data_IF_234997453324
#
_entry.id   IF_234997453324
#
_cell.length_a   1.000
_cell.length_b   1.000
_cell.length_c   1.000
_cell.angle_alpha   90.00
_cell.angle_beta   90.00
_cell.angle_gamma   90.00
#
_symmetry.space_group_name_H-M   'P 1'
#
loop_
_entity.id
_entity.type
_entity.pdbx_description
1 polymer ?
#
# COMPACT_ATOMS: atom_id res chain seq x y z
N UNK A 1 19.61 8.58 -6.47
CA UNK A 1 18.20 8.57 -5.64
C UNK A 1 17.34 7.32 -5.40
N UNK A 2 17.07 7.70 -4.13
CA UNK A 2 16.72 6.44 -3.51
C UNK A 2 15.09 6.41 -4.12
N UNK A 3 14.56 5.58 -4.96
CA UNK A 3 13.26 5.07 -5.84
C UNK A 3 12.60 4.40 -4.69
N UNK A 4 12.79 3.98 -4.31
CA UNK A 4 12.40 2.93 -2.79
C UNK A 4 11.35 3.88 -1.96
N UNK A 5 12.06 4.81 -1.24
CA UNK A 5 11.04 5.89 -0.43
C UNK A 5 9.64 6.72 -1.26
N UNK A 6 10.10 6.91 -2.79
CA UNK A 6 8.69 7.10 -3.54
C UNK A 6 8.10 6.25 -3.89
N UNK A 7 8.29 4.82 -3.89
CA UNK A 7 7.49 3.92 -3.94
C UNK A 7 6.64 3.28 -2.71
N UNK A 8 7.08 3.32 -1.26
CA UNK A 8 6.40 3.30 -0.27
C UNK A 8 5.86 4.26 -0.33
N UNK A 9 5.88 5.53 -0.55
CA UNK A 9 4.91 6.60 -0.50
C UNK A 9 3.55 6.28 -1.08
N UNK A 10 4.00 5.75 -2.58
CA UNK A 10 2.80 5.80 -3.41
C UNK A 10 1.85 4.68 -3.16
N UNK A 11 2.50 3.50 -2.23
CA UNK A 11 1.37 2.51 -1.66
C UNK A 11 0.76 2.97 -0.82
N UNK A 12 1.29 3.70 0.26
CA UNK A 12 0.36 4.37 0.98
C UNK A 12 -0.68 5.42 1.07
N UNK A 13 0.02 6.55 -0.05
CA UNK A 13 -1.10 7.14 -1.17
C UNK A 13 -2.06 6.31 -1.73
N UNK A 14 -2.31 5.08 -2.31
CA UNK A 14 -3.14 4.59 -2.94
C UNK A 14 -3.92 3.69 -1.40
N UNK A 15 -3.70 3.57 -0.97
CA UNK A 15 -4.68 2.78 0.84
C UNK A 15 -5.48 3.99 0.92
N UNK A 16 -4.43 5.31 1.26
CA UNK A 16 -5.86 6.17 1.89
C UNK A 16 -6.35 6.98 0.39
N UNK A 17 -6.17 7.09 -0.02
CA UNK A 17 -7.26 7.58 -1.37
C UNK A 17 -8.61 6.56 -1.64
N UNK A 18 -8.25 4.76 -1.58
CA UNK A 18 -9.58 3.96 -1.28
C UNK A 18 -10.05 3.87 0.08
N UNK A 19 -9.89 4.36 1.30
CA UNK A 19 -10.09 4.80 2.60
C UNK A 19 -10.69 6.61 2.03
N UNK A 20 -10.58 7.27 1.62
CA UNK A 20 -11.26 8.24 1.31
C UNK A 20 -12.53 8.20 0.34
N UNK A 21 -12.10 7.77 -0.60
CA UNK A 21 -13.32 6.77 -1.40
C UNK A 21 -13.76 6.41 -0.60
N UNK A 22 -14.28 5.69 0.53
CA UNK A 22 -14.92 4.98 1.42
C UNK A 22 -14.91 3.14 0.70
N UNK A 23 -14.01 2.84 -0.50
CA UNK A 23 -13.98 1.72 -0.82
C UNK A 23 -13.28 0.51 0.18
N UNK A 24 -12.23 1.27 1.63
CA UNK A 24 -12.03 0.66 2.09
C UNK A 24 -12.70 1.61 3.86
N UNK A 25 -13.77 0.76 4.02
CA UNK A 25 -14.43 1.17 5.64
C UNK A 25 -13.84 0.59 6.72
N UNK A 26 -14.10 1.00 8.16
CA UNK A 26 -13.23 0.66 8.96
C UNK A 26 -13.51 -1.28 9.36
N UNK A 27 -12.68 -1.59 9.60
CA UNK A 27 -12.38 -3.33 9.76
C UNK A 27 -12.66 -3.98 8.42
N UNK A 28 -12.87 -2.92 7.29
CA UNK A 28 -12.36 -3.61 6.12
C UNK A 28 -10.85 -4.72 5.76
N UNK A 29 -10.97 -5.47 5.48
CA UNK A 29 -9.58 -6.50 4.93
C UNK A 29 -8.79 -5.64 4.23
N UNK A 30 -7.77 -4.88 4.38
CA UNK A 30 -6.46 -4.29 2.92
C UNK A 30 -6.83 -5.84 2.36
N UNK A 31 -6.21 -5.39 0.87
CA UNK A 31 -5.96 -6.05 -0.06
C UNK A 31 -4.47 -7.38 0.57
N UNK A 32 -4.27 -8.30 0.15
CA UNK A 32 -3.08 -9.11 0.39
C UNK A 32 -1.38 -8.62 -0.28
N UNK A 33 -0.81 -8.26 0.40
CA UNK A 33 0.72 -8.05 -0.08
C UNK A 33 0.87 -8.43 -1.37
N UNK A 34 0.41 -9.62 -2.09
CA UNK A 34 0.32 -10.11 -3.46
C UNK A 34 -0.23 -9.35 -4.25
N UNK A 35 -1.62 -9.14 -3.55
CA UNK A 35 -2.76 -8.55 -4.79
C UNK A 35 -2.10 -7.23 -4.79
N UNK A 36 -1.61 -6.25 -4.38
CA UNK A 36 -1.27 -5.13 -4.12
C UNK A 36 -0.50 -5.09 -4.41
N UNK A 37 0.74 -5.84 -4.68
CA UNK A 37 1.97 -5.85 -5.42
C UNK A 37 2.03 -6.21 -6.89
N UNK A 38 1.00 -6.54 -7.45
CA UNK A 38 0.15 -7.26 -8.92
C UNK A 38 -0.54 -5.87 -9.12
N UNK A 39 -1.16 -5.34 -8.33
CA UNK A 39 -2.14 -4.07 -8.90
C UNK A 39 -1.39 -2.54 -9.03
N UNK A 40 -0.47 -2.31 -8.38
CA UNK A 40 0.83 -1.62 -8.46
C UNK A 40 1.78 -2.05 -9.37
N UNK A 41 2.50 -3.12 -9.81
CA UNK A 41 3.18 -3.26 -10.78
C UNK A 41 4.60 -3.30 -9.46
N UNK A 42 4.35 -3.14 -8.34
CA UNK A 42 5.77 -3.44 -7.44
C UNK A 42 5.99 -4.51 -6.77
N UNK A 43 7.42 -4.89 -5.96
CA UNK A 43 7.84 -5.88 -5.99
C UNK A 43 6.87 -6.49 -4.11
N UNK A 44 6.97 -7.57 -3.98
CA UNK A 44 6.28 -7.63 -2.38
C UNK A 44 6.74 -7.14 -1.41
N UNK A 45 8.56 -6.75 -1.53
CA UNK A 45 8.96 -6.36 -0.18
C UNK A 45 8.65 -4.90 -0.25
N UNK A 46 8.41 -4.35 -1.35
CA UNK A 46 7.87 -2.63 -1.27
C UNK A 46 6.94 -2.21 -0.03
N UNK A 47 5.76 -3.65 -0.73
CA UNK A 47 4.43 -3.72 -0.50
C UNK A 47 4.44 -3.79 1.11
N UNK A 48 5.05 -5.03 1.28
CA UNK A 48 5.62 -5.38 2.90
C UNK A 48 6.31 -4.39 3.63
N UNK A 49 7.26 -3.65 3.12
CA UNK A 49 8.13 -2.31 3.89
C UNK A 49 7.18 -1.30 3.89
N UNK A 50 6.02 -1.22 3.12
CA UNK A 50 4.71 -0.25 2.88
C UNK A 50 4.19 -0.59 3.92
N UNK A 51 3.29 -1.71 4.45
CA UNK A 51 2.29 -2.52 5.26
C UNK A 51 2.84 -1.62 6.62
N UNK A 52 4.30 -2.58 7.05
CA UNK A 52 4.80 -2.31 7.96
C UNK A 52 4.86 -0.86 9.15
N UNK A 53 4.85 -0.14 7.64
CA UNK A 53 5.16 1.16 8.11
C UNK A 53 3.77 2.22 8.21
N UNK A 54 2.63 1.50 7.95
CA UNK A 54 1.29 1.81 8.15
C UNK A 54 0.92 1.46 9.15
N UNK A 55 1.70 0.45 9.83
CA UNK A 55 0.94 -0.32 10.55
C UNK A 55 1.70 0.61 12.52
N UNK A 56 2.66 1.04 11.76
CA UNK A 56 3.29 1.46 12.97
C UNK A 56 3.00 3.26 13.48
#
# INVERSE_FOLDING_TARGET
MKRSGTRIQAVVAEIQAKIASRAYLSGTRLPSVRAQAKAMRLSISTVVEAYERLAA
#
